data_IF_305843356814
#
_entry.id   IF_305843356814
#
_cell.length_a   1.000
_cell.length_b   1.000
_cell.length_c   1.000
_cell.angle_alpha   90.00
_cell.angle_beta   90.00
_cell.angle_gamma   90.00
#
_symmetry.space_group_name_H-M   'P 1'
#
loop_
_entity.id
_entity.type
_entity.pdbx_description
1 polymer ?
#
# COMPACT_ATOMS: atom_id res chain seq x y z
N UNK A 1 -40.41 31.24 4.32
CA UNK A 1 -38.99 30.61 4.04
C UNK A 1 -38.92 30.07 2.67
N UNK A 2 -38.08 31.43 2.18
CA UNK A 2 -36.60 30.77 1.32
C UNK A 2 -36.18 29.98 0.72
N UNK A 3 -35.75 29.80 -0.67
CA UNK A 3 -34.73 30.22 -0.87
C UNK A 3 -34.72 30.83 -2.64
N UNK A 4 -34.61 31.90 -2.89
CA UNK A 4 -33.91 31.79 -4.35
C UNK A 4 -32.67 31.26 -4.75
N UNK A 5 -32.67 31.00 -5.92
CA UNK A 5 -31.28 30.94 -6.56
C UNK A 5 -31.29 30.75 -7.71
N UNK A 6 -31.04 32.22 -8.43
CA UNK A 6 -30.78 32.01 -9.49
C UNK A 6 -29.30 31.39 -10.29
N UNK A 7 -29.58 30.84 -11.10
CA UNK A 7 -28.37 30.84 -12.19
C UNK A 7 -28.93 31.40 -13.32
N UNK A 8 -28.07 32.54 -13.75
CA UNK A 8 -28.20 33.84 -14.43
C UNK A 8 -27.07 32.98 -15.48
N UNK A 9 -27.50 32.89 -17.00
CA UNK A 9 -26.50 32.82 -18.13
C UNK A 9 -27.38 33.34 -19.15
N UNK A 10 -26.99 34.91 -18.93
CA UNK A 10 -27.32 35.67 -19.87
C UNK A 10 -25.67 35.39 -20.68
N UNK A 11 -26.25 35.03 -21.42
CA UNK A 11 -25.09 35.51 -22.81
C UNK A 11 -26.43 35.48 -24.11
N UNK A 12 -26.69 36.54 -24.65
CA UNK A 12 -26.00 37.03 -25.18
C UNK A 12 -25.78 36.92 -26.43
N UNK A 13 -27.31 37.23 -27.49
CA UNK A 13 -27.43 37.18 -28.84
C UNK A 13 -28.87 37.69 -29.13
N UNK A 14 -28.35 39.38 -29.21
CA UNK A 14 -29.83 40.04 -30.38
C UNK A 14 -29.88 39.44 -31.53
N UNK A 15 -31.13 38.20 -31.23
CA UNK A 15 -31.51 37.77 -32.11
C UNK A 15 -32.64 38.91 -33.01
N UNK A 16 -32.29 40.33 -33.85
CA UNK A 16 -33.14 41.11 -34.44
C UNK A 16 -34.81 40.00 -35.14
N UNK A 17 -35.34 40.29 -33.99
CA UNK A 17 -36.95 39.81 -34.07
C UNK A 17 -37.47 40.36 -35.68
N UNK A 18 -36.79 39.78 -36.75
CA UNK A 18 -37.76 40.07 -37.77
C UNK A 18 -38.78 39.44 -37.99
N UNK A 19 -40.43 39.98 -38.05
CA UNK A 19 -41.18 39.57 -38.17
C UNK A 19 -41.48 38.97 -39.63
N UNK A 20 -40.74 37.42 -40.04
CA UNK A 20 -41.24 37.39 -41.13
C UNK A 20 -41.72 36.96 -41.69
N UNK A 21 -43.17 37.45 -42.37
CA UNK A 21 -44.45 37.37 -42.74
C UNK A 21 -44.40 36.12 -43.71
N UNK A 22 -44.47 34.91 -43.58
CA UNK A 22 -45.07 33.62 -44.74
C UNK A 22 -44.75 34.01 -45.76
N UNK A 23 -44.23 33.61 -46.98
CA UNK A 23 -44.91 34.23 -48.28
C UNK A 23 -44.60 32.44 -49.00
N UNK A 24 -45.87 31.96 -49.30
CA UNK A 24 -45.74 30.64 -49.73
C UNK A 24 -45.17 31.00 -51.10
N UNK A 25 -44.19 29.97 -51.89
CA UNK A 25 -43.11 29.91 -52.86
C UNK A 25 -44.29 30.25 -54.32
N UNK A 26 -44.30 30.75 -55.10
CA UNK A 26 -45.18 30.57 -56.62
C UNK A 26 -44.91 29.90 -57.89
N UNK A 27 -43.37 29.64 -57.69
CA UNK A 27 -42.73 28.39 -58.51
C UNK A 27 -41.67 27.70 -57.75
N UNK A 28 -41.25 26.43 -58.58
CA UNK A 28 -40.36 25.77 -58.64
C UNK A 28 -39.02 26.57 -58.71
N UNK A 29 -38.57 27.20 -59.19
CA UNK A 29 -37.54 28.21 -59.29
C UNK A 29 -37.47 28.82 -58.09
N UNK A 30 -38.40 29.47 -57.14
CA UNK A 30 -38.59 30.03 -56.19
C UNK A 30 -37.70 28.99 -54.93
N UNK A 31 -39.10 27.93 -54.99
CA UNK A 31 -38.81 27.06 -53.78
C UNK A 31 -37.20 26.44 -53.74
N UNK A 32 -36.54 26.00 -54.79
CA UNK A 32 -34.82 25.54 -55.13
C UNK A 32 -34.39 26.58 -54.27
N UNK A 33 -34.55 28.38 -54.54
CA UNK A 33 -33.72 29.16 -54.23
C UNK A 33 -33.67 29.36 -52.67
N UNK A 34 -34.92 29.17 -52.49
CA UNK A 34 -35.38 29.55 -50.72
C UNK A 34 -34.71 27.88 -50.07
N UNK A 35 -34.48 26.49 -50.49
CA UNK A 35 -34.05 25.58 -50.08
C UNK A 35 -32.76 26.27 -50.12
N UNK A 36 -32.09 26.16 -51.84
CA UNK A 36 -30.64 26.19 -51.04
C UNK A 36 -29.98 27.37 -50.40
N UNK A 37 -31.07 28.44 -50.25
CA UNK A 37 -30.55 29.86 -48.96
C UNK A 37 -30.31 28.96 -47.69
N UNK A 38 -31.21 27.96 -47.28
CA UNK A 38 -31.48 27.75 -46.10
C UNK A 38 -30.14 26.90 -45.82
N UNK A 39 -30.05 25.66 -46.63
CA UNK A 39 -28.82 24.72 -46.78
C UNK A 39 -27.71 25.49 -46.43
N UNK A 40 -27.23 27.00 -47.52
CA UNK A 40 -26.16 27.24 -47.10
C UNK A 40 -25.87 28.23 -46.13
N UNK A 41 -26.80 28.29 -45.60
CA UNK A 41 -27.27 29.29 -43.82
C UNK A 41 -26.84 28.23 -42.80
N UNK A 42 -27.25 26.79 -42.91
CA UNK A 42 -27.45 25.76 -41.87
C UNK A 42 -25.63 25.29 -42.43
N UNK A 43 -25.03 24.73 -43.20
CA UNK A 43 -24.07 24.63 -43.29
C UNK A 43 -22.57 25.82 -43.24
N UNK A 44 -23.09 26.95 -43.28
CA UNK A 44 -22.56 27.77 -43.04
C UNK A 44 -22.38 28.10 -41.46
N UNK A 45 -23.21 27.67 -40.54
CA UNK A 45 -23.62 27.84 -39.28
C UNK A 45 -22.88 26.77 -38.71
N UNK A 46 -23.00 25.50 -39.26
CA UNK A 46 -22.93 23.96 -38.78
C UNK A 46 -21.52 23.55 -39.45
N UNK A 47 -20.84 24.05 -40.17
CA UNK A 47 -19.65 23.66 -41.05
C UNK A 47 -18.39 23.15 -40.15
N UNK A 48 -18.15 23.71 -39.34
CA UNK A 48 -17.27 23.34 -37.87
C UNK A 48 -17.63 22.37 -37.12
N UNK A 49 -18.94 22.06 -37.45
CA UNK A 49 -19.66 20.68 -36.37
C UNK A 49 -18.59 19.49 -36.13
N UNK A 50 -18.21 19.18 -37.09
CA UNK A 50 -17.78 17.58 -37.20
C UNK A 50 -16.14 17.75 -36.55
N UNK A 51 -15.40 18.55 -37.07
CA UNK A 51 -14.34 19.38 -36.45
C UNK A 51 -14.31 19.36 -35.30
N UNK A 52 -15.21 20.22 -34.36
CA UNK A 52 -15.59 20.53 -33.19
C UNK A 52 -15.37 19.42 -32.33
N UNK A 53 -16.73 18.26 -32.60
CA UNK A 53 -17.10 17.03 -32.85
C UNK A 53 -15.79 15.97 -32.61
N UNK A 54 -15.07 16.15 -33.64
CA UNK A 54 -13.35 15.07 -33.57
C UNK A 54 -12.62 15.69 -32.73
N UNK A 55 -12.25 17.12 -32.65
CA UNK A 55 -11.57 17.52 -31.37
C UNK A 55 -11.49 17.21 -30.20
N UNK A 56 -13.17 17.21 -29.32
CA UNK A 56 -13.80 16.72 -28.67
C UNK A 56 -13.54 15.40 -27.96
N UNK A 57 -13.81 15.02 -29.06
CA UNK A 57 -13.52 13.10 -28.77
C UNK A 57 -11.91 12.92 -28.46
N UNK A 58 -10.89 13.68 -29.34
CA UNK A 58 -9.57 13.41 -29.11
C UNK A 58 -9.25 14.21 -27.62
N UNK A 59 -9.45 15.19 -27.11
CA UNK A 59 -9.45 15.63 -25.88
C UNK A 59 -9.65 14.78 -24.92
N UNK A 60 -11.14 14.08 -24.91
CA UNK A 60 -11.45 13.41 -24.35
C UNK A 60 -10.51 11.85 -23.97
N UNK A 61 -10.23 11.55 -24.96
CA UNK A 61 -9.22 10.38 -25.06
C UNK A 61 -8.06 10.37 -24.23
N UNK A 62 -7.24 11.83 -24.92
CA UNK A 62 -5.86 12.27 -24.24
C UNK A 62 -6.33 12.39 -22.76
N UNK A 63 -7.16 12.80 -21.80
CA UNK A 63 -7.65 13.23 -20.56
C UNK A 63 -7.34 11.76 -20.17
N UNK A 64 -8.52 10.53 -20.75
CA UNK A 64 -8.74 9.67 -19.94
C UNK A 64 -7.00 8.94 -19.55
N UNK A 65 -6.55 9.02 -21.05
CA UNK A 65 -5.24 8.63 -21.24
C UNK A 65 -4.24 9.06 -20.13
N UNK A 66 -4.15 10.46 -20.02
CA UNK A 66 -3.49 10.89 -18.91
C UNK A 66 -3.94 10.91 -17.29
N UNK A 67 -4.99 10.62 -16.94
CA UNK A 67 -5.74 10.13 -15.95
C UNK A 67 -4.90 8.77 -15.63
N UNK A 68 -5.29 8.20 -16.45
CA UNK A 68 -4.72 6.36 -16.01
C UNK A 68 -3.43 6.82 -16.08
N UNK A 69 -2.52 7.34 -16.67
CA UNK A 69 -0.85 7.28 -16.65
C UNK A 69 -0.50 7.68 -15.27
N UNK A 70 -1.66 8.90 -15.42
CA UNK A 70 -1.00 9.55 -13.96
C UNK A 70 -1.25 9.43 -12.57
N UNK A 71 -2.27 8.29 -12.34
CA UNK A 71 -3.02 7.36 -11.26
C UNK A 71 -1.52 6.17 -11.35
N UNK A 72 -1.21 5.28 -12.47
CA UNK A 72 -0.36 4.89 -12.66
C UNK A 72 1.28 5.13 -12.03
N UNK A 73 1.62 6.26 -12.43
CA UNK A 73 2.92 7.34 -11.92
C UNK A 73 2.82 7.45 -10.37
N UNK A 74 1.28 8.14 -9.67
CA UNK A 74 1.18 8.12 -8.30
C UNK A 74 1.70 6.61 -7.82
N UNK A 75 0.98 5.52 -8.24
CA UNK A 75 1.37 4.39 -7.73
C UNK A 75 2.88 4.16 -7.62
N UNK A 76 3.40 4.38 -8.79
CA UNK A 76 4.99 3.63 -8.87
C UNK A 76 5.50 4.78 -7.73
N UNK A 77 5.26 6.26 -7.58
CA UNK A 77 5.66 7.06 -6.88
C UNK A 77 5.93 6.50 -4.89
N UNK A 78 4.34 6.10 -4.31
CA UNK A 78 4.26 5.61 -3.29
C UNK A 78 4.90 4.68 -3.14
N UNK A 79 4.97 3.66 -4.19
CA UNK A 79 6.13 2.20 -4.07
C UNK A 79 6.97 2.43 -3.67
N UNK A 80 7.44 3.48 -4.46
CA UNK A 80 8.75 3.81 -4.28
C UNK A 80 9.34 4.36 -3.35
N UNK A 81 8.50 5.57 -2.43
CA UNK A 81 8.71 5.98 -1.29
C UNK A 81 8.42 5.09 -0.05
N UNK A 82 7.36 4.21 -0.08
CA UNK A 82 7.06 3.19 0.77
C UNK A 82 8.87 2.58 1.01
N UNK A 83 9.40 2.05 -0.18
CA UNK A 83 10.67 0.95 -0.13
C UNK A 83 11.94 2.02 0.50
N UNK A 84 11.96 3.16 0.30
CA UNK A 84 12.73 3.81 0.60
C UNK A 84 12.25 4.42 2.15
N UNK A 85 11.48 4.22 2.57
CA UNK A 85 11.01 4.36 4.06
C UNK A 85 11.30 3.29 4.78
N UNK A 86 10.93 2.01 4.14
CA UNK A 86 11.96 1.07 4.81
C UNK A 86 13.09 0.71 4.98
N UNK A 87 14.09 0.76 3.96
CA UNK A 87 15.37 0.78 3.92
C UNK A 87 15.98 2.21 4.56
N UNK A 88 15.58 3.32 4.97
CA UNK A 88 15.99 4.06 5.80
C UNK A 88 15.37 3.55 6.85
N UNK A 89 14.01 3.01 7.54
CA UNK A 89 13.85 2.56 8.84
C UNK A 89 14.45 1.36 9.04
N UNK A 90 15.25 0.08 8.04
CA UNK A 90 16.19 -0.54 8.89
C UNK A 90 17.40 -0.34 8.55
N UNK A 91 17.57 0.82 7.92
CA UNK A 91 19.66 1.08 8.11
C UNK A 91 19.37 2.24 9.87
N UNK A 92 18.43 2.68 10.43
CA UNK A 92 18.46 3.48 11.42
C UNK A 92 18.21 2.53 12.45
N UNK A 93 17.57 1.03 12.32
CA UNK A 93 17.21 0.25 13.12
C UNK A 93 18.92 -0.26 13.51
N UNK A 94 19.49 -0.68 12.07
CA UNK A 94 20.92 -1.48 11.93
C UNK A 94 21.53 -0.31 12.91
N UNK A 95 21.75 1.05 12.76
CA UNK A 95 22.45 1.43 13.56
C UNK A 95 22.34 1.96 15.36
N UNK A 96 21.30 1.81 15.66
CA UNK A 96 21.29 1.58 16.64
C UNK A 96 21.39 0.44 17.30
N UNK A 97 21.16 -1.08 16.39
CA UNK A 97 21.43 -2.30 17.03
C UNK A 97 23.23 -2.14 17.16
N UNK A 98 23.92 -1.91 16.02
CA UNK A 98 25.12 -2.15 16.40
C UNK A 98 25.98 -0.95 17.27
N UNK A 99 25.63 0.08 17.89
CA UNK A 99 25.92 0.94 18.37
C UNK A 99 25.72 0.74 19.84
N UNK A 100 24.72 0.33 19.77
CA UNK A 100 24.33 -0.35 21.45
C UNK A 100 24.99 -2.04 21.80
N UNK A 101 24.97 -2.75 20.56
CA UNK A 101 25.10 -4.14 20.56
C UNK A 101 23.98 -4.89 21.02
N UNK A 102 23.07 -4.78 20.47
CA UNK A 102 22.00 -5.31 20.91
C UNK A 102 21.13 -5.80 19.70
N UNK A 103 20.77 -7.10 19.05
CA UNK A 103 20.36 -7.58 17.74
C UNK A 103 19.34 -6.98 17.10
N UNK A 104 19.53 -6.68 15.95
CA UNK A 104 18.09 -6.08 15.17
C UNK A 104 17.19 -6.44 15.15
N UNK A 105 16.60 -7.98 15.50
CA UNK A 105 15.47 -8.43 15.37
C UNK A 105 15.05 -8.34 16.91
N UNK A 106 15.40 -7.69 17.44
CA UNK A 106 14.82 -7.29 19.20
C UNK A 106 14.76 -5.93 19.82
N UNK A 107 15.04 -5.22 18.70
CA UNK A 107 15.03 -3.30 18.73
C UNK A 107 13.32 -3.51 17.92
N UNK A 108 12.44 -2.66 18.55
CA UNK A 108 10.66 -2.52 18.15
C UNK A 108 11.17 -0.73 18.47
N UNK A 109 10.75 -0.64 17.79
CA UNK A 109 10.54 1.34 17.11
C UNK A 109 10.36 1.69 15.89
N UNK A 110 9.95 2.84 15.49
CA UNK A 110 10.11 3.56 14.44
C UNK A 110 10.98 4.76 14.39
N UNK A 111 10.76 5.00 15.20
CA UNK A 111 11.97 6.70 15.51
C UNK A 111 13.16 6.32 16.35
N UNK A 112 14.06 7.09 16.07
CA UNK A 112 15.59 6.80 16.45
C UNK A 112 15.60 6.80 18.36
N UNK A 113 14.86 7.41 19.14
CA UNK A 113 14.44 7.70 20.45
C UNK A 113 13.84 6.03 20.84
N UNK A 114 12.52 5.75 19.56
CA UNK A 114 12.10 4.40 21.16
C UNK A 114 13.03 3.22 20.64
N UNK A 115 13.59 3.18 19.76
CA UNK A 115 14.68 1.95 19.14
C UNK A 115 16.01 2.37 20.17
N UNK A 116 16.61 3.85 20.96
CA UNK A 116 17.19 3.25 22.00
C UNK A 116 16.81 3.18 23.07
N UNK A 117 15.83 4.07 23.54
CA UNK A 117 14.77 3.05 24.67
C UNK A 117 14.68 1.35 24.82
N UNK A 118 14.22 1.11 23.51
CA UNK A 118 14.32 -0.35 23.33
C UNK A 118 15.85 -1.43 23.74
N UNK A 119 16.65 -0.59 23.34
CA UNK A 119 17.78 -1.22 23.24
C UNK A 119 18.20 -1.08 24.57
N UNK A 120 18.05 -0.04 25.42
CA UNK A 120 18.66 0.11 26.59
C UNK A 120 17.94 -0.99 27.59
N UNK A 121 16.55 -0.66 27.47
CA UNK A 121 15.74 -1.53 28.32
C UNK A 121 16.09 -3.20 28.31
N UNK A 122 16.63 -3.61 26.65
CA UNK A 122 17.45 -5.01 26.75
C UNK A 122 18.69 -5.23 27.29
N UNK A 123 19.41 -4.15 27.37
CA UNK A 123 20.71 -4.21 27.92
C UNK A 123 20.59 -4.20 29.28
N UNK A 124 19.73 -3.65 30.12
CA UNK A 124 19.41 -3.57 31.81
C UNK A 124 18.41 -4.96 32.07
N UNK A 125 17.89 -5.38 31.30
CA UNK A 125 17.42 -6.79 31.13
C UNK A 125 18.59 -8.08 31.25
N UNK A 126 19.36 -7.80 30.56
CA UNK A 126 20.11 -8.69 30.55
C UNK A 126 21.82 -8.83 31.57
N UNK A 127 21.30 -7.43 32.10
CA UNK A 127 22.07 -6.86 33.36
C UNK A 127 21.86 -8.43 34.06
N UNK A 128 20.53 -7.91 34.60
CA UNK A 128 19.37 -8.62 35.75
C UNK A 128 19.51 -10.34 35.61
N UNK A 129 19.74 -10.84 34.42
CA UNK A 129 19.75 -11.88 33.95
C UNK A 129 20.99 -12.48 34.09
N UNK A 130 21.77 -12.07 34.35
CA UNK A 130 23.26 -12.70 34.35
C UNK A 130 23.35 -13.56 35.59
N UNK A 131 23.50 -14.43 35.32
CA UNK A 131 23.00 -15.82 36.93
C UNK A 131 24.38 -15.41 37.75
N UNK A 132 24.02 -14.84 38.58
CA UNK A 132 24.08 -14.80 40.20
C UNK A 132 24.53 -16.65 39.87
N UNK A 133 25.95 -17.32 40.02
CA UNK A 133 25.94 -18.42 39.92
C UNK A 133 25.38 -19.09 41.60
N UNK A 134 24.69 -20.26 41.14
CA UNK A 134 24.55 -21.09 43.05
C UNK A 134 26.00 -21.33 42.89
N UNK A 135 26.33 -20.74 44.12
CA UNK A 135 27.53 -21.66 44.66
C UNK A 135 26.82 -22.44 45.25
N UNK A 136 26.44 -24.03 44.22
CA UNK A 136 26.51 -24.98 45.36
C UNK A 136 27.63 -25.31 46.26
N UNK A 137 26.99 -25.72 47.29
CA UNK A 137 27.60 -26.74 48.80
C UNK A 137 27.63 -27.80 48.30
N UNK A 138 29.55 -28.47 47.97
CA UNK A 138 29.86 -29.29 47.61
C UNK A 138 29.51 -30.31 48.39
N UNK A 139 28.39 -31.35 47.31
CA UNK A 139 27.98 -32.47 47.66
C UNK A 139 28.98 -33.50 47.84
N UNK A 140 29.41 -34.35 49.27
CA UNK A 140 30.57 -34.69 49.77
C UNK A 140 29.96 -36.09 48.97
N UNK A 141 30.71 -36.76 47.77
CA UNK A 141 30.39 -38.23 47.05
C UNK A 141 30.78 -38.45 48.54
N UNK A 142 29.94 -39.17 49.19
CA UNK A 142 30.42 -40.42 50.26
C UNK A 142 30.86 -41.57 49.50
N UNK A 143 32.12 -42.12 49.04
CA UNK A 143 32.87 -43.26 48.61
C UNK A 143 32.15 -44.69 49.23
N UNK A 144 31.33 -44.93 49.23
CA UNK A 144 30.81 -46.48 49.45
C UNK A 144 31.46 -47.54 48.67
N UNK A 145 32.05 -48.35 49.34
CA UNK A 145 32.51 -49.27 48.68
C UNK A 145 31.92 -50.05 47.90
N UNK A 146 31.56 -50.46 46.83
CA UNK A 146 30.88 -50.35 45.49
C UNK A 146 29.86 -51.85 45.99
N UNK A 147 28.42 -51.77 45.51
CA UNK A 147 28.00 -53.30 45.40
C UNK A 147 28.39 -54.24 43.78
N UNK A 148 28.22 -55.70 44.84
CA UNK A 148 28.50 -56.16 43.68
C UNK A 148 27.90 -56.38 42.48
N UNK A 149 28.62 -56.53 41.58
CA UNK A 149 28.03 -57.07 40.22
C UNK A 149 26.61 -57.93 39.97
N UNK A 150 25.88 -57.65 39.65
CA UNK A 150 24.79 -58.87 39.06
C UNK A 150 25.38 -60.10 38.16
N UNK A 151 26.49 -59.82 37.53
CA UNK A 151 27.78 -61.24 36.87
C UNK A 151 27.41 -61.67 38.45
N UNK A 152 27.58 -61.56 39.80
CA UNK A 152 28.56 -62.41 40.66
C UNK A 152 26.87 -62.74 41.38
N UNK A 153 25.84 -61.90 41.64
CA UNK A 153 24.56 -62.29 41.79
C UNK A 153 24.24 -63.87 41.06
N UNK A 154 24.33 -63.55 39.76
CA UNK A 154 24.08 -64.46 38.95
C UNK A 154 24.71 -65.77 38.86
N UNK A 155 25.71 -65.90 39.44
CA UNK A 155 26.80 -66.74 39.41
C UNK A 155 26.42 -67.72 40.95
N UNK A 156 26.04 -66.85 42.18
CA UNK A 156 25.53 -67.49 43.20
C UNK A 156 24.49 -68.28 43.23
N UNK A 157 23.22 -68.02 42.62
CA UNK A 157 22.53 -68.36 42.45
C UNK A 157 22.09 -69.66 41.54
N UNK A 158 23.36 -69.84 40.62
CA UNK A 158 23.10 -70.94 39.49
C UNK A 158 23.86 -72.11 39.98
N UNK A 159 24.98 -71.72 41.56
CA UNK A 159 25.36 -72.97 42.03
C UNK A 159 24.46 -73.59 43.35
N UNK A 160 23.77 -72.49 43.23
CA UNK A 160 22.73 -73.18 44.39
C UNK A 160 21.58 -73.93 44.17
N UNK A 161 21.16 -73.48 43.16
CA UNK A 161 20.23 -74.53 41.83
C UNK A 161 20.73 -76.25 41.55
N UNK A 162 21.85 -76.42 41.69
CA UNK A 162 22.09 -78.06 41.00
C UNK A 162 22.45 -78.57 41.92
N UNK A 163 22.81 -78.12 43.16
CA UNK A 163 22.93 -78.76 44.48
C UNK A 163 21.77 -79.96 45.26
N UNK A 164 20.60 -79.72 44.75
CA UNK A 164 19.80 -80.30 45.59
C UNK A 164 18.75 -80.80 44.19
N UNK A 165 18.75 -82.00 43.36
CA UNK A 165 18.42 -82.97 42.88
C UNK A 165 19.00 -84.26 43.36
#
# INVERSE_FOLDING_TARGET
>A
MSENTEVTAQAGEEADAVEVEFKAPTSQEELDRIINTAVARTHKKYGDYDELRAQAAKLAEIEEANKTESEKQAERLAAAEAKAAELESRALRSEVAATKGVPLNLLAGSTREELEASADALIEFRGEQKPSAPSSPALKRVNTSGPQSVADEFAQWSENSFRNL
#
